data_IF_168682761599
#
_entry.id   IF_168682761599
#
_cell.length_a   1.000
_cell.length_b   1.000
_cell.length_c   1.000
_cell.angle_alpha   90.00
_cell.angle_beta   90.00
_cell.angle_gamma   90.00
#
_symmetry.space_group_name_H-M   'P 1'
#
loop_
_entity.id
_entity.type
_entity.pdbx_description
1 polymer ?
#
# COMPACT_ATOMS: atom_id res chain seq x y z
N UNK A 1 -11.88 0.78 -7.15
CA UNK A 1 -12.02 1.60 -5.39
C UNK A 1 -10.75 2.59 -6.17
N UNK A 2 -11.16 3.87 -5.25
CA UNK A 2 -9.37 4.70 -5.50
C UNK A 2 -8.57 4.73 -4.21
N UNK A 3 -7.62 4.71 -4.43
CA UNK A 3 -6.61 4.44 -3.06
C UNK A 3 -5.70 5.36 -3.32
N UNK A 4 -5.34 6.54 -2.20
CA UNK A 4 -4.63 7.57 -1.95
C UNK A 4 -3.63 7.07 -0.85
N UNK A 5 -2.03 7.48 -1.61
CA UNK A 5 -1.24 6.87 -0.86
C UNK A 5 0.25 8.42 -0.42
N UNK A 6 0.78 8.28 0.41
CA UNK A 6 2.02 9.05 0.30
C UNK A 6 3.56 8.19 0.66
N UNK A 7 4.81 8.87 0.77
CA UNK A 7 5.83 7.88 1.29
C UNK A 7 6.11 8.52 2.81
N UNK A 8 5.63 9.54 3.33
CA UNK A 8 5.03 9.75 4.67
C UNK A 8 4.23 9.94 5.57
N UNK A 9 3.91 9.23 7.01
CA UNK A 9 2.52 9.22 7.33
C UNK A 9 2.15 10.85 7.72
N UNK A 10 2.74 11.80 7.53
CA UNK A 10 2.47 13.32 8.09
C UNK A 10 2.36 13.37 6.66
N UNK A 11 2.42 13.13 5.20
CA UNK A 11 2.11 13.40 4.24
C UNK A 11 0.63 12.93 3.23
N UNK A 12 0.62 11.27 3.86
CA UNK A 12 0.13 10.88 3.97
C UNK A 12 -1.63 11.42 5.05
N UNK A 13 -1.36 11.66 6.16
CA UNK A 13 -2.75 12.29 6.55
C UNK A 13 -3.06 13.74 5.91
N UNK A 14 -2.21 15.23 5.32
CA UNK A 14 -2.53 15.93 4.38
C UNK A 14 -3.57 15.69 3.21
N UNK A 15 -2.97 14.05 2.64
CA UNK A 15 -3.87 14.27 1.36
C UNK A 15 -5.02 13.24 1.67
N UNK A 16 -5.82 12.76 3.05
CA UNK A 16 -6.38 12.04 3.19
C UNK A 16 -6.45 10.70 3.21
N UNK A 17 -5.13 10.36 2.45
CA UNK A 17 -4.41 8.71 2.14
C UNK A 17 -3.81 7.99 3.41
N UNK A 18 -3.05 6.98 3.37
CA UNK A 18 -2.14 6.51 3.82
C UNK A 18 -0.96 6.30 3.49
N UNK A 19 -0.34 5.47 4.20
CA UNK A 19 1.42 5.30 3.69
C UNK A 19 1.20 4.35 2.54
N UNK A 20 2.34 4.30 1.26
CA UNK A 20 2.57 3.15 0.60
C UNK A 20 2.84 1.88 1.42
N UNK A 21 3.52 1.61 2.08
CA UNK A 21 3.97 0.97 3.20
C UNK A 21 2.33 0.07 3.53
N UNK A 22 1.81 1.05 4.66
CA UNK A 22 0.51 0.50 5.03
C UNK A 22 -0.81 0.03 4.06
N UNK A 23 -0.60 0.73 2.87
CA UNK A 23 -1.40 0.47 1.99
C UNK A 23 -0.93 -0.84 1.17
N UNK A 24 0.44 -1.27 0.75
CA UNK A 24 0.93 -2.06 0.38
C UNK A 24 0.82 -3.48 1.33
N UNK A 25 0.55 -3.48 2.27
CA UNK A 25 0.23 -4.55 3.83
C UNK A 25 2.03 -5.61 3.76
N UNK A 26 3.00 -4.34 3.25
CA UNK A 26 4.42 -5.37 3.37
C UNK A 26 5.13 -5.04 4.49
N UNK A 27 4.78 -4.20 5.66
CA UNK A 27 5.79 -3.41 6.94
C UNK A 27 6.86 -2.74 6.02
N UNK A 28 8.43 -2.77 6.06
CA UNK A 28 9.33 -1.96 5.30
C UNK A 28 9.56 -2.12 4.06
N UNK A 29 9.33 -3.45 3.37
CA UNK A 29 8.98 -3.69 2.14
C UNK A 29 10.78 -4.23 1.54
N UNK A 30 11.70 -4.30 2.66
CA UNK A 30 12.94 -5.08 2.58
C UNK A 30 13.20 -6.24 1.80
N UNK A 31 12.23 -6.79 1.81
CA UNK A 31 12.23 -8.30 1.07
C UNK A 31 12.71 -8.27 -0.70
N UNK A 32 12.61 -9.32 -0.99
CA UNK A 32 12.71 -9.77 -2.51
C UNK A 32 11.03 -9.91 -2.99
N UNK A 33 10.82 -9.43 -4.03
CA UNK A 33 9.39 -9.17 -5.02
C UNK A 33 8.43 -10.24 -4.67
N UNK A 34 9.20 -11.51 -4.56
CA UNK A 34 8.15 -12.41 -4.63
C UNK A 34 7.86 -12.90 -3.30
N UNK A 35 8.71 -12.48 -2.09
CA UNK A 35 8.33 -12.80 -0.95
C UNK A 35 7.66 -12.07 -0.60
N UNK A 36 7.62 -10.02 -0.62
CA UNK A 36 6.65 -9.51 -0.50
C UNK A 36 5.26 -9.67 -0.83
N UNK A 37 5.06 -10.21 -2.09
CA UNK A 37 4.15 -10.52 -3.04
C UNK A 37 3.24 -12.17 -2.17
N UNK A 38 4.22 -12.68 -1.91
CA UNK A 38 3.90 -13.79 -0.66
C UNK A 38 3.07 -13.41 0.46
N UNK A 39 3.97 -12.49 1.02
CA UNK A 39 2.90 -11.92 2.16
C UNK A 39 1.61 -11.15 2.11
N UNK A 40 1.53 -10.29 0.77
CA UNK A 40 0.04 -9.89 0.20
C UNK A 40 -0.93 -11.16 0.24
N UNK A 41 0.04 -12.11 -0.27
CA UNK A 41 -1.60 -13.13 -0.78
C UNK A 41 -1.86 -13.89 0.46
N UNK A 42 -0.81 -13.99 1.41
CA UNK A 42 -1.64 -14.51 2.66
C UNK A 42 -2.28 -13.71 3.63
N UNK A 43 -2.31 -12.32 3.26
CA UNK A 43 -2.80 -11.76 4.30
C UNK A 43 -4.72 -11.49 3.24
N UNK A 44 -5.57 -12.04 3.34
CA UNK A 44 -6.74 -11.77 3.21
C UNK A 44 -7.23 -9.91 2.45
N UNK A 45 -7.37 -9.31 3.40
CA UNK A 45 -7.80 -8.42 3.61
C UNK A 45 -7.05 -6.88 3.00
N UNK A 46 -5.78 -7.61 2.74
CA UNK A 46 -4.83 -6.77 1.73
C UNK A 46 -4.78 -7.40 0.77
N UNK A 47 -5.04 -8.59 0.21
CA UNK A 47 -5.01 -8.76 -1.00
C UNK A 47 -6.47 -8.71 -1.94
N UNK A 48 -7.31 -8.50 -1.16
CA UNK A 48 -8.56 -7.92 -1.32
C UNK A 48 -8.81 -6.37 -1.65
N UNK A 49 -7.61 -5.74 -0.94
CA UNK A 49 -7.62 -4.32 -1.14
C UNK A 49 -6.62 -4.35 -2.30
N UNK A 50 -6.36 -4.46 -3.05
CA UNK A 50 -5.06 -4.81 -4.20
C UNK A 50 -6.04 -5.19 -5.33
N UNK A 51 -7.03 -6.39 -5.05
CA UNK A 51 -8.03 -6.72 -6.51
C UNK A 51 -9.03 -5.73 -6.41
N UNK A 52 -9.48 -4.76 -5.41
CA UNK A 52 -10.70 -4.16 -5.57
C UNK A 52 -10.09 -2.36 -6.05
N UNK A 53 -8.87 -1.95 -6.10
CA UNK A 53 -8.17 -1.20 -6.39
C UNK A 53 -7.92 -0.72 -7.83
N UNK A 54 -8.91 -0.10 -8.40
CA UNK A 54 -8.39 0.37 -9.56
C UNK A 54 -7.74 1.53 -10.10
N UNK A 55 -7.29 2.55 -8.96
CA UNK A 55 -6.20 3.40 -9.43
C UNK A 55 -5.81 3.82 -7.88
N UNK A 56 -4.33 3.96 -8.00
CA UNK A 56 -3.59 4.01 -7.09
C UNK A 56 -2.57 5.37 -7.27
N UNK A 57 -2.80 6.08 -6.43
CA UNK A 57 -2.36 7.48 -6.23
C UNK A 57 -1.22 7.27 -5.24
N UNK A 58 0.01 8.05 -5.65
CA UNK A 58 1.18 8.18 -4.95
C UNK A 58 1.24 9.37 -5.12
N UNK A 59 1.71 10.15 -3.89
CA UNK A 59 2.04 11.24 -3.56
C UNK A 59 3.46 11.35 -2.74
N UNK A 60 4.82 12.45 -2.85
CA UNK A 60 5.87 12.55 -2.47
C UNK A 60 7.07 11.48 -3.00
N UNK A 61 7.26 12.16 -3.93
CA UNK A 61 8.67 10.91 -4.74
C UNK A 61 9.98 10.48 -3.66
#
# INVERSE_FOLDING_TARGET
AVAVTASTGIAAQHIGGVTLHSYAGVGLGLGASNALAGTIRHNLWTLKRWQETEMLIIDES
#
